data_IF_550867696642
#
_entry.id   IF_550867696642
#
_cell.length_a   1.000
_cell.length_b   1.000
_cell.length_c   1.000
_cell.angle_alpha   90.00
_cell.angle_beta   90.00
_cell.angle_gamma   90.00
#
_symmetry.space_group_name_H-M   'P 1'
#
loop_
_entity.id
_entity.type
_entity.pdbx_description
1 polymer ?
#
# COMPACT_ATOMS: atom_id res chain seq x y z
N UNK A 1 -2.68 24.55 -0.92
CA UNK A 1 -2.19 24.93 0.27
C UNK A 1 -2.98 24.12 1.15
N UNK A 2 -2.34 22.84 2.11
CA UNK A 2 -3.62 22.19 2.96
C UNK A 2 -4.50 23.38 3.54
N UNK A 3 -5.54 23.15 3.62
CA UNK A 3 -6.48 24.55 4.48
C UNK A 3 -6.40 23.59 5.49
N UNK A 4 -6.00 24.07 6.89
CA UNK A 4 -5.91 23.20 8.22
C UNK A 4 -7.73 23.04 8.81
N UNK A 5 -8.81 23.24 8.12
CA UNK A 5 -9.99 23.21 8.30
C UNK A 5 -10.82 24.23 9.26
N UNK A 6 -9.92 25.33 9.46
CA UNK A 6 -10.49 26.18 10.28
C UNK A 6 -11.25 27.22 10.01
N UNK A 7 -11.48 27.30 8.82
CA UNK A 7 -12.78 27.60 7.61
C UNK A 7 -14.27 26.94 7.97
N UNK A 8 -13.95 25.81 7.82
CA UNK A 8 -15.00 24.96 7.83
C UNK A 8 -15.69 24.69 9.40
N UNK A 9 -14.61 24.63 10.18
CA UNK A 9 -15.32 24.24 11.58
C UNK A 9 -15.65 25.05 12.34
N UNK A 10 -15.30 27.02 12.06
CA UNK A 10 -15.76 28.03 12.39
C UNK A 10 -17.21 28.10 11.86
N UNK A 11 -17.38 28.15 10.46
CA UNK A 11 -18.54 27.38 10.01
C UNK A 11 -19.43 26.73 10.94
N UNK A 12 -19.35 25.32 11.03
CA UNK A 12 -19.79 24.78 11.75
C UNK A 12 -20.78 24.85 13.25
N UNK A 13 -19.33 25.40 13.93
CA UNK A 13 -19.76 26.20 15.07
C UNK A 13 -20.70 27.43 15.41
N UNK A 14 -20.40 28.07 13.96
CA UNK A 14 -21.91 29.49 14.05
C UNK A 14 -23.09 28.74 13.60
N UNK A 15 -23.02 27.62 12.87
CA UNK A 15 -24.63 26.88 12.49
C UNK A 15 -24.88 26.04 13.83
N UNK A 16 -24.01 25.51 14.63
CA UNK A 16 -24.22 24.96 15.85
C UNK A 16 -24.83 25.92 16.99
N UNK A 17 -24.44 27.26 17.02
CA UNK A 17 -24.67 28.32 18.10
C UNK A 17 -25.80 29.00 17.53
N UNK A 18 -26.52 29.17 16.23
CA UNK A 18 -27.96 29.33 15.79
C UNK A 18 -28.17 28.46 16.49
N UNK A 19 -28.65 27.54 16.02
CA UNK A 19 -29.46 26.16 16.19
C UNK A 19 -29.33 26.17 17.92
N UNK A 20 -28.67 26.37 18.90
CA UNK A 20 -29.00 26.12 20.00
C UNK A 20 -29.07 27.09 20.73
N UNK A 21 -29.16 28.82 20.10
CA UNK A 21 -30.15 30.15 20.11
C UNK A 21 -31.56 30.54 20.05
N UNK A 22 -31.91 29.55 18.77
CA UNK A 22 -33.11 29.91 17.94
C UNK A 22 -33.84 28.58 17.86
N UNK A 23 -33.29 27.03 17.94
CA UNK A 23 -33.76 25.56 18.20
C UNK A 23 -34.67 25.51 19.18
N UNK A 24 -32.94 25.37 20.13
CA UNK A 24 -33.02 24.84 21.46
C UNK A 24 -33.23 25.89 22.39
N UNK A 25 -33.33 27.38 22.39
CA UNK A 25 -33.74 28.28 23.09
C UNK A 25 -32.99 28.63 24.36
N UNK A 26 -31.41 28.00 24.32
CA UNK A 26 -30.35 27.95 25.55
C UNK A 26 -30.12 26.94 26.20
N UNK A 27 -31.31 26.16 26.10
CA UNK A 27 -31.66 24.62 27.16
C UNK A 27 -30.63 23.59 26.55
N UNK A 28 -29.59 23.44 27.95
CA UNK A 28 -28.75 22.30 27.72
C UNK A 28 -29.20 21.04 27.39
N UNK A 29 -30.59 20.84 28.05
CA UNK A 29 -30.99 19.09 27.11
C UNK A 29 -31.54 18.95 25.95
N UNK A 30 -31.99 20.54 25.46
CA UNK A 30 -32.29 20.39 24.14
C UNK A 30 -30.79 20.50 23.16
N UNK A 31 -30.24 20.98 23.19
CA UNK A 31 -29.23 21.51 22.60
C UNK A 31 -28.52 20.00 22.57
N UNK A 32 -28.11 19.32 23.89
CA UNK A 32 -27.68 17.25 24.42
C UNK A 32 -29.07 17.12 23.28
N UNK A 33 -30.03 16.65 23.20
CA UNK A 33 -30.68 16.27 22.24
C UNK A 33 -30.58 16.42 20.83
N UNK A 34 -30.43 17.18 20.46
CA UNK A 34 -30.07 17.84 19.24
C UNK A 34 -28.60 17.80 18.56
N UNK A 35 -27.85 17.65 19.30
CA UNK A 35 -26.66 17.25 19.33
C UNK A 35 -26.85 15.66 19.12
N UNK A 36 -27.41 14.40 19.81
CA UNK A 36 -27.89 12.65 19.49
C UNK A 36 -27.82 12.57 18.77
N UNK A 37 -29.19 13.70 17.59
CA UNK A 37 -29.53 13.22 16.39
C UNK A 37 -28.68 14.30 15.21
N UNK A 38 -27.94 14.67 15.45
CA UNK A 38 -27.16 15.42 14.43
C UNK A 38 -25.30 15.03 14.48
N UNK A 39 -25.29 14.98 15.57
CA UNK A 39 -23.24 14.96 15.37
C UNK A 39 -22.86 13.72 14.73
N UNK A 40 -23.33 12.49 14.68
CA UNK A 40 -22.95 11.32 14.09
C UNK A 40 -22.83 11.46 12.44
N UNK A 41 -24.12 11.90 11.93
CA UNK A 41 -23.61 12.87 10.79
C UNK A 41 -23.13 13.65 10.20
N UNK A 42 -23.20 14.76 11.20
CA UNK A 42 -21.89 16.03 10.87
C UNK A 42 -20.66 15.35 10.98
N UNK A 43 -20.08 14.36 11.53
CA UNK A 43 -19.03 14.18 11.86
C UNK A 43 -18.42 13.40 11.05
N UNK A 44 -19.63 12.34 10.26
CA UNK A 44 -19.25 11.46 9.41
C UNK A 44 -18.56 12.56 7.99
N UNK A 45 -19.79 13.39 7.85
CA UNK A 45 -19.16 14.21 6.70
C UNK A 45 -17.82 14.85 6.54
N UNK A 46 -17.83 15.63 7.63
CA UNK A 46 -16.61 16.14 8.07
C UNK A 46 -15.31 15.22 7.48
N UNK A 47 -15.40 13.80 7.93
CA UNK A 47 -14.42 12.79 7.62
C UNK A 47 -14.32 12.89 6.41
N UNK A 48 -15.97 12.39 5.26
CA UNK A 48 -15.94 12.06 4.27
C UNK A 48 -14.86 13.28 3.18
N UNK A 49 -15.87 14.44 3.59
CA UNK A 49 -15.46 15.42 2.45
C UNK A 49 -14.03 16.79 3.11
N UNK A 50 -13.44 16.31 4.01
CA UNK A 50 -12.52 17.36 4.37
C UNK A 50 -11.26 16.05 5.43
N UNK A 51 -11.69 15.43 6.31
CA UNK A 51 -10.38 14.92 6.56
C UNK A 51 -10.01 13.76 5.68
N UNK A 52 -10.46 13.00 5.01
CA UNK A 52 -10.30 11.74 4.22
C UNK A 52 -9.24 12.81 3.29
N UNK A 53 -9.64 13.47 2.54
CA UNK A 53 -9.30 14.20 1.48
C UNK A 53 -7.88 15.17 1.66
N UNK A 54 -7.96 15.58 3.11
CA UNK A 54 -6.88 15.49 3.59
C UNK A 54 -5.55 14.62 4.15
N UNK A 55 -5.88 13.35 4.16
CA UNK A 55 -4.86 12.44 4.21
C UNK A 55 -3.89 12.60 3.19
N UNK A 56 -2.72 12.72 3.74
CA UNK A 56 -1.31 12.75 2.31
C UNK A 56 -1.39 11.57 1.72
N UNK A 57 -0.92 12.04 0.67
CA UNK A 57 -0.67 10.35 -0.23
C UNK A 57 1.15 10.22 -0.57
N UNK A 58 1.94 11.02 0.02
CA UNK A 58 3.56 10.84 0.91
C UNK A 58 3.92 11.04 2.06
N UNK A 59 4.61 9.87 2.50
CA UNK A 59 4.82 9.93 3.62
C UNK A 59 5.77 11.61 4.63
N UNK A 60 6.44 12.23 3.41
CA UNK A 60 6.76 13.44 4.23
C UNK A 60 6.24 14.36 4.20
N UNK A 61 4.95 14.56 3.70
CA UNK A 61 3.56 15.08 3.98
C UNK A 61 2.67 15.00 5.11
N UNK A 62 3.09 13.79 5.74
CA UNK A 62 2.30 14.01 7.07
C UNK A 62 2.86 14.79 8.04
N UNK A 63 4.20 15.59 8.22
CA UNK A 63 4.39 16.36 9.05
C UNK A 63 3.16 17.72 8.81
N UNK A 64 2.91 17.85 7.47
CA UNK A 64 2.25 19.01 6.81
C UNK A 64 0.82 18.69 7.79
N UNK A 65 0.26 17.43 8.16
CA UNK A 65 -1.09 16.84 8.70
C UNK A 65 -1.63 17.64 9.98
N UNK A 66 -0.11 18.12 10.79
CA UNK A 66 -0.32 18.06 12.23
C UNK A 66 -1.03 19.18 12.40
N UNK A 67 -1.40 20.36 11.23
CA UNK A 67 -2.39 21.23 11.92
C UNK A 67 -3.78 20.70 11.60
N UNK A 68 -3.94 20.04 10.80
CA UNK A 68 -5.37 19.63 10.46
C UNK A 68 -5.29 19.08 11.95
N UNK A 69 -4.49 18.25 12.28
CA UNK A 69 -4.78 17.14 13.56
C UNK A 69 -5.14 18.20 15.00
N UNK A 70 -4.43 19.49 14.39
CA UNK A 70 -4.41 20.27 15.98
C UNK A 70 -6.18 21.41 15.85
N UNK A 71 -6.37 21.80 14.52
CA UNK A 71 -7.63 22.07 14.51
C UNK A 71 -8.79 21.48 14.61
N UNK A 72 -8.57 20.05 14.14
CA UNK A 72 -9.75 19.47 14.31
C UNK A 72 -9.88 18.67 16.11
N UNK A 73 -8.97 18.73 16.57
CA UNK A 73 -9.18 18.81 18.15
C UNK A 73 -9.21 19.62 19.02
N UNK A 74 -9.04 20.99 18.74
CA UNK A 74 -9.25 22.19 19.19
C UNK A 74 -11.24 22.13 18.55
N UNK A 75 -11.44 22.43 17.50
CA UNK A 75 -13.21 22.18 16.94
C UNK A 75 -13.80 21.33 17.87
N UNK A 76 -13.22 19.52 18.20
CA UNK A 76 -13.88 19.06 19.30
C UNK A 76 -14.36 19.71 20.76
N UNK A 77 -12.74 20.38 20.81
CA UNK A 77 -13.00 20.68 22.51
C UNK A 77 -13.33 21.82 22.55
N UNK A 78 -13.76 22.49 21.59
CA UNK A 78 -15.02 23.59 21.60
C UNK A 78 -16.47 23.04 21.60
N UNK A 79 -16.89 21.83 20.80
CA UNK A 79 -18.02 21.56 20.93
C UNK A 79 -18.28 20.75 22.35
N UNK A 80 -17.51 20.76 22.80
CA UNK A 80 -17.46 19.92 24.62
C UNK A 80 -17.71 20.69 25.44
N UNK A 81 -16.93 22.46 25.26
CA UNK A 81 -17.49 23.38 25.98
C UNK A 81 -18.84 23.61 26.10
N UNK A 82 -19.41 23.92 24.94
CA UNK A 82 -20.50 23.90 24.56
C UNK A 82 -22.10 22.47 24.89
N UNK A 83 -21.29 21.30 25.40
CA UNK A 83 -22.08 20.66 25.68
C UNK A 83 -22.91 19.93 24.63
N UNK A 84 -22.20 20.27 23.73
CA UNK A 84 -23.05 19.67 22.35
C UNK A 84 -22.34 17.93 21.74
N UNK A 85 -21.21 17.87 22.05
CA UNK A 85 -20.55 16.72 22.13
C UNK A 85 -20.28 15.93 23.57
N UNK A 86 -20.40 15.25 24.21
CA UNK A 86 -20.07 14.36 25.25
C UNK A 86 -18.54 14.97 26.17
N UNK A 87 -18.42 15.36 27.15
CA UNK A 87 -17.62 14.93 27.85
C UNK A 87 -16.14 14.62 28.04
N UNK A 88 -16.25 13.20 27.66
CA UNK A 88 -15.66 11.86 27.72
C UNK A 88 -15.13 12.11 26.37
N UNK A 89 -13.86 11.78 26.34
CA UNK A 89 -12.85 12.09 25.73
C UNK A 89 -12.83 10.33 24.57
N UNK A 90 -13.99 9.47 24.63
CA UNK A 90 -14.07 8.37 24.10
C UNK A 90 -15.05 8.51 22.62
N UNK A 91 -15.54 9.73 22.96
CA UNK A 91 -16.65 10.05 21.87
C UNK A 91 -16.24 10.67 20.82
N UNK A 92 -14.76 11.42 20.80
CA UNK A 92 -14.00 12.52 19.48
C UNK A 92 -14.07 11.42 18.63
N UNK A 93 -15.23 11.31 18.04
CA UNK A 93 -14.96 11.04 16.39
C UNK A 93 -13.99 11.11 15.50
N UNK A 94 -13.88 12.89 14.91
CA UNK A 94 -12.91 13.46 14.58
C UNK A 94 -11.46 13.14 15.50
N UNK A 95 -11.55 13.47 16.42
CA UNK A 95 -9.90 13.21 17.10
C UNK A 95 -9.56 12.09 16.75
N UNK A 96 -10.30 10.86 17.08
CA UNK A 96 -9.45 9.43 16.75
C UNK A 96 -9.53 9.47 15.55
N UNK A 97 -10.29 9.79 14.60
CA UNK A 97 -9.96 9.86 12.74
C UNK A 97 -8.63 10.13 12.70
N UNK A 98 -8.29 11.69 13.38
CA UNK A 98 -6.83 12.35 13.36
C UNK A 98 -5.68 11.56 13.75
N UNK A 99 -6.20 10.64 15.13
CA UNK A 99 -5.15 9.96 15.58
C UNK A 99 -4.36 8.84 14.78
N UNK A 100 -5.24 8.30 13.87
CA UNK A 100 -5.07 7.02 13.48
C UNK A 100 -4.77 7.16 11.98
N UNK A 101 -4.53 8.82 11.53
CA UNK A 101 -3.75 8.87 10.29
C UNK A 101 -2.64 8.25 9.24
N UNK A 102 -2.09 7.68 10.09
CA UNK A 102 -0.69 6.84 10.16
C UNK A 102 -1.59 5.43 9.17
N UNK A 103 -2.12 5.23 9.87
CA UNK A 103 -3.22 3.83 9.33
C UNK A 103 -3.57 4.08 8.03
N UNK A 104 -4.56 5.34 8.28
CA UNK A 104 -5.43 5.79 6.58
C UNK A 104 -4.60 5.54 5.47
N UNK A 105 -3.27 6.42 6.12
CA UNK A 105 -2.43 6.55 5.08
C UNK A 105 -1.52 5.30 4.71
N UNK A 106 -1.26 4.31 5.47
CA UNK A 106 -0.81 3.17 5.15
C UNK A 106 -1.27 2.32 4.42
N UNK A 107 -2.90 2.07 4.79
CA UNK A 107 -4.36 1.33 4.06
C UNK A 107 -3.89 1.76 2.51
N UNK A 108 -4.37 3.17 2.82
CA UNK A 108 -4.70 4.05 1.16
C UNK A 108 -3.30 3.40 0.15
N UNK A 109 -2.08 3.51 0.68
CA UNK A 109 -0.88 3.48 0.01
C UNK A 109 -0.49 1.25 -0.35
N UNK A 110 -0.70 1.04 0.27
CA UNK A 110 -0.92 -0.48 0.13
C UNK A 110 -1.81 -1.30 -0.81
N UNK A 111 -2.65 -0.24 -0.71
CA UNK A 111 -4.54 -0.64 -1.79
C UNK A 111 -3.57 -0.07 -3.27
N UNK A 112 -2.77 0.87 -3.25
CA UNK A 112 -2.15 1.60 -4.45
C UNK A 112 -1.31 1.19 -4.87
N UNK A 113 -0.47 0.16 -4.10
CA UNK A 113 0.41 -0.90 -4.91
C UNK A 113 -0.08 -2.14 -5.10
N UNK A 114 -0.91 -2.21 -4.65
CA UNK A 114 -1.49 -3.73 -4.69
C UNK A 114 -2.07 -3.84 -6.12
N UNK A 115 -3.17 -2.66 -6.45
CA UNK A 115 -3.75 -2.11 -7.00
C UNK A 115 -2.36 -1.83 -8.65
N UNK A 116 -1.86 -1.43 -8.27
CA UNK A 116 -0.46 -0.88 -9.36
C UNK A 116 0.30 -2.50 -9.76
N UNK A 117 0.29 -3.48 -8.40
CA UNK A 117 1.02 -4.86 -9.15
C UNK A 117 0.04 -5.54 -10.32
N UNK A 118 -1.26 -5.30 -9.37
CA UNK A 118 -2.57 -6.44 -10.57
C UNK A 118 -2.59 -5.88 -11.80
N UNK A 119 -2.68 -4.53 -11.84
CA UNK A 119 -2.90 -3.52 -13.04
C UNK A 119 -1.34 -4.54 -14.54
N UNK A 120 -0.55 -4.49 -13.57
CA UNK A 120 1.14 -5.04 -14.50
C UNK A 120 0.94 -6.54 -14.05
N UNK A 121 0.15 -7.23 -13.97
CA UNK A 121 0.13 -8.65 -13.84
C UNK A 121 -0.92 -9.42 -14.82
N UNK A 122 -1.97 -8.29 -14.77
CA UNK A 122 -3.10 -8.33 -16.18
C UNK A 122 -2.70 -8.11 -17.59
N UNK A 123 -2.06 -6.99 -17.45
CA UNK A 123 -1.20 -6.71 -18.58
C UNK A 123 -0.12 -7.29 -18.78
N UNK A 124 0.11 -8.44 -18.99
CA UNK A 124 1.72 -9.44 -19.12
C UNK A 124 1.72 -8.87 -20.17
N UNK A 125 3.31 -8.63 -20.14
CA UNK A 125 4.14 -8.12 -21.50
C UNK A 125 5.23 -8.99 -21.34
N UNK A 126 5.10 -10.11 -22.36
CA UNK A 126 6.51 -10.96 -22.42
C UNK A 126 6.63 -11.03 -24.13
N UNK A 127 6.18 -9.51 -24.89
CA UNK A 127 6.25 -9.53 -26.00
C UNK A 127 7.50 -9.22 -26.53
N UNK A 128 7.64 -8.45 -25.54
CA UNK A 128 9.49 -7.72 -25.38
C UNK A 128 10.09 -8.05 -24.34
N UNK A 129 10.87 -8.90 -24.32
CA UNK A 129 11.56 -9.48 -22.62
C UNK A 129 12.81 -8.51 -22.96
N UNK A 130 13.25 -8.11 -21.86
CA UNK A 130 14.52 -7.17 -21.45
C UNK A 130 15.15 -8.31 -20.86
N UNK A 131 16.67 -7.69 -20.48
CA UNK A 131 17.57 -8.42 -20.28
C UNK A 131 17.73 -7.76 -18.42
N UNK A 132 18.09 -8.98 -18.48
CA UNK A 132 17.86 -8.10 -16.43
C UNK A 132 18.98 -7.16 -15.99
N UNK A 133 19.70 -6.58 -16.83
CA UNK A 133 20.62 -5.80 -16.65
C UNK A 133 20.26 -4.10 -17.17
N UNK A 134 19.18 -4.08 -17.94
CA UNK A 134 18.59 -3.07 -18.18
C UNK A 134 18.38 -1.89 -16.79
N UNK A 135 19.02 -2.05 -16.36
CA UNK A 135 19.26 -0.74 -14.80
C UNK A 135 19.75 0.58 -15.37
N UNK A 136 18.92 1.10 -16.30
CA UNK A 136 19.88 2.34 -16.70
C UNK A 136 19.49 3.54 -15.31
N UNK A 137 19.64 2.97 -14.01
CA UNK A 137 19.94 3.63 -12.87
C UNK A 137 20.07 3.37 -11.66
N UNK A 138 20.55 1.85 -11.59
CA UNK A 138 20.79 1.28 -10.33
C UNK A 138 21.89 1.50 -9.59
N UNK A 139 22.20 1.99 -8.52
CA UNK A 139 23.94 2.53 -8.54
C UNK A 139 24.63 1.26 -7.53
N UNK A 140 24.20 0.08 -7.66
CA UNK A 140 24.65 -0.79 -7.03
C UNK A 140 24.69 -1.97 -7.11
N UNK A 141 25.77 -2.64 -7.38
CA UNK A 141 25.91 -4.39 -7.33
C UNK A 141 25.37 -5.26 -6.33
N UNK A 142 24.30 -5.79 -6.78
CA UNK A 142 24.12 -7.32 -5.65
C UNK A 142 25.18 -8.06 -5.43
N UNK A 143 25.47 -8.46 -4.42
CA UNK A 143 26.49 -9.59 -4.01
C UNK A 143 25.72 -11.00 -4.71
N UNK A 144 24.63 -11.33 -5.48
CA UNK A 144 24.57 -12.26 -6.11
C UNK A 144 23.66 -11.59 -7.07
N UNK A 145 24.66 -10.96 -8.30
CA UNK A 145 24.12 -11.07 -9.76
C UNK A 145 23.43 -12.08 -9.83
N UNK A 146 22.24 -12.37 -10.51
CA UNK A 146 21.78 -13.52 -10.86
C UNK A 146 22.46 -13.78 -12.18
N UNK A 147 22.78 -15.27 -12.75
CA UNK A 147 22.73 -14.96 -14.62
C UNK A 147 22.14 -14.11 -15.18
N UNK A 148 22.72 -13.21 -16.33
CA UNK A 148 22.04 -12.26 -17.38
C UNK A 148 21.03 -13.29 -17.84
N UNK A 149 19.40 -12.68 -17.92
CA UNK A 149 18.43 -13.38 -18.39
C UNK A 149 17.41 -12.44 -18.84
N UNK A 150 16.88 -12.97 -19.77
CA UNK A 150 15.66 -12.46 -20.83
C UNK A 150 14.27 -12.66 -19.92
N UNK A 151 14.13 -11.87 -19.17
CA UNK A 151 12.71 -11.16 -18.04
C UNK A 151 11.80 -10.55 -19.15
N UNK A 152 10.48 -11.22 -18.79
CA UNK A 152 9.39 -10.28 -18.60
C UNK A 152 9.33 -8.30 -18.35
N UNK A 153 8.79 -7.95 -18.98
CA UNK A 153 8.62 -6.37 -19.32
C UNK A 153 7.54 -6.19 -17.94
N UNK A 154 7.17 -7.02 -17.51
CA UNK A 154 6.00 -6.99 -16.34
C UNK A 154 6.92 -7.81 -14.82
N UNK A 155 7.89 -8.76 -14.98
CA UNK A 155 8.33 -9.50 -13.81
C UNK A 155 9.62 -7.87 -13.41
N UNK A 156 10.16 -7.27 -14.91
CA UNK A 156 10.78 -6.24 -13.83
C UNK A 156 10.21 -4.83 -13.71
N UNK A 157 9.32 -4.75 -13.63
CA UNK A 157 7.89 -3.41 -13.49
C UNK A 157 7.37 -3.88 -11.87
N UNK A 158 6.97 -5.31 -11.82
CA UNK A 158 6.98 -5.57 -10.70
C UNK A 158 8.30 -5.27 -9.59
N UNK A 159 9.34 -5.86 -9.77
CA UNK A 159 10.43 -5.78 -9.09
C UNK A 159 10.38 -4.43 -8.60
N UNK A 160 10.78 -3.35 -9.59
CA UNK A 160 10.88 -1.87 -9.29
C UNK A 160 9.47 -1.19 -8.08
N UNK A 161 8.22 -2.05 -8.58
CA UNK A 161 7.32 -1.83 -7.70
C UNK A 161 7.59 -1.96 -6.07
N UNK A 162 7.89 -3.31 -6.10
CA UNK A 162 8.36 -3.94 -5.11
C UNK A 162 9.75 -3.19 -4.29
N UNK A 163 10.79 -2.80 -5.03
CA UNK A 163 12.13 -1.95 -4.22
C UNK A 163 11.13 -0.29 -3.89
N UNK A 164 10.40 0.27 -4.45
CA UNK A 164 9.68 1.47 -4.40
C UNK A 164 9.00 1.14 -3.09
N UNK A 165 8.29 0.28 -2.46
CA UNK A 165 7.46 -0.30 -1.47
C UNK A 165 8.33 -0.32 -0.41
N UNK A 166 9.56 -0.48 -0.15
CA UNK A 166 10.53 -1.21 0.54
C UNK A 166 11.01 0.25 0.74
N UNK A 167 11.54 1.01 0.14
CA UNK A 167 12.36 2.54 0.04
C UNK A 167 11.51 3.44 0.67
N UNK A 168 9.87 3.86 0.24
CA UNK A 168 9.58 4.23 1.03
C UNK A 168 9.11 3.90 2.69
N UNK A 169 9.29 2.45 2.75
CA UNK A 169 9.26 2.10 4.21
C UNK A 169 10.30 2.39 4.71
N UNK A 170 11.58 2.08 4.41
CA UNK A 170 12.84 2.51 4.89
C UNK A 170 12.61 4.22 5.59
N UNK A 171 11.79 5.09 4.96
CA UNK A 171 11.33 6.55 5.21
C UNK A 171 10.39 6.84 6.12
N UNK A 172 9.80 5.79 6.52
CA UNK A 172 8.28 5.50 7.24
C UNK A 172 8.68 5.14 8.61
N UNK A 173 7.55 5.81 9.72
CA UNK A 173 7.10 5.18 10.86
C UNK A 173 6.81 3.83 10.98
N UNK A 174 7.52 3.07 12.17
CA UNK A 174 7.55 1.78 12.34
C UNK A 174 6.13 0.65 11.66
N UNK A 175 4.67 1.88 11.88
CA UNK A 175 3.61 1.54 11.90
C UNK A 175 3.16 1.01 10.67
N UNK A 176 3.36 2.22 9.57
CA UNK A 176 3.59 2.35 7.92
C UNK A 176 4.65 1.44 7.30
N UNK A 177 5.62 1.00 8.18
CA UNK A 177 6.59 0.60 7.01
C UNK A 177 6.25 -0.50 7.31
N UNK A 178 5.62 -1.48 8.41
CA UNK A 178 4.98 -2.98 8.15
C UNK A 178 3.99 -3.28 7.03
N UNK A 179 3.02 -2.18 7.06
CA UNK A 179 2.16 -2.47 5.93
C UNK A 179 2.21 -2.20 4.33
N UNK A 180 3.51 -1.68 3.93
CA UNK A 180 4.30 -1.40 2.77
C UNK A 180 5.30 -2.69 2.67
N UNK A 181 6.02 -3.31 3.82
CA UNK A 181 6.40 -4.86 3.59
C UNK A 181 5.22 -5.55 3.05
N UNK A 182 3.76 -5.46 3.57
CA UNK A 182 3.19 -6.40 3.00
C UNK A 182 2.70 -6.34 2.38
N UNK A 183 2.52 -5.11 1.46
CA UNK A 183 2.30 -4.75 0.26
C UNK A 183 2.84 -5.28 -0.61
N UNK A 184 4.32 -5.39 -0.56
CA UNK A 184 5.57 -5.40 -1.11
C UNK A 184 5.73 -7.14 -1.26
N UNK A 185 5.78 -7.71 0.05
CA UNK A 185 5.48 -9.20 -0.06
C UNK A 185 4.11 -9.75 -0.54
N UNK A 186 2.91 -9.00 -0.74
CA UNK A 186 1.77 -9.73 -1.52
C UNK A 186 1.82 -9.19 -3.26
N UNK A 187 2.58 -8.13 -3.25
CA UNK A 187 2.87 -7.80 -4.75
C UNK A 187 3.26 -9.24 -5.47
N UNK A 188 4.53 -9.85 -4.68
CA UNK A 188 5.20 -10.77 -5.15
C UNK A 188 4.39 -12.42 -5.42
N UNK A 189 3.46 -12.77 -4.08
CA UNK A 189 2.47 -13.56 -4.21
C UNK A 189 1.62 -13.80 -5.20
N UNK A 190 1.12 -12.12 -5.79
CA UNK A 190 -0.03 -11.98 -6.65
C UNK A 190 0.86 -12.37 -8.05
N UNK A 191 1.80 -12.21 -8.06
CA UNK A 191 2.88 -12.54 -9.51
C UNK A 191 2.88 -14.46 -9.46
N UNK A 192 2.87 -14.78 -8.50
CA UNK A 192 3.06 -16.14 -7.84
C UNK A 192 1.57 -16.93 -8.47
N UNK A 193 0.95 -16.18 -8.34
CA UNK A 193 -0.72 -16.54 -8.12
C UNK A 193 -1.22 -16.66 -9.21
N UNK A 194 -1.23 -15.49 -10.03
CA UNK A 194 -1.31 -15.11 -11.61
C UNK A 194 -1.14 -15.37 -12.76
N UNK A 195 0.40 -15.57 -12.75
CA UNK A 195 0.68 -15.61 -14.15
C UNK A 195 0.97 -17.10 -14.44
N UNK A 196 1.04 -17.94 -13.51
CA UNK A 196 0.65 -19.32 -14.07
C UNK A 196 -0.07 -20.09 -14.56
N UNK A 197 -1.46 -19.11 -13.79
CA UNK A 197 -3.30 -19.31 -14.40
C UNK A 197 -3.15 -18.66 -15.81
N UNK A 198 -2.82 -17.55 -15.70
CA UNK A 198 -2.96 -16.47 -17.10
C UNK A 198 -2.22 -17.13 -18.24
N UNK A 199 -1.04 -17.90 -18.27
CA UNK A 199 0.09 -18.29 -19.25
C UNK A 199 -0.55 -19.46 -19.56
N UNK A 200 -0.94 -20.40 -18.61
CA UNK A 200 -1.74 -21.85 -18.64
C UNK A 200 -1.06 -22.67 -19.96
N UNK A 201 -2.05 -22.21 -21.08
CA UNK A 201 -1.86 -22.74 -21.96
C UNK A 201 -0.65 -22.63 -23.17
N UNK A 202 0.52 -21.59 -22.86
CA UNK A 202 1.68 -21.60 -23.32
C UNK A 202 2.64 -22.11 -22.52
N UNK A 203 2.60 -22.54 -21.54
CA UNK A 203 2.89 -23.83 -20.25
C UNK A 203 2.91 -25.21 -20.57
N UNK A 204 1.86 -25.39 -20.82
CA UNK A 204 1.35 -26.88 -21.47
C UNK A 204 1.58 -27.11 -22.83
N UNK A 205 2.42 -26.35 -23.92
CA UNK A 205 3.19 -26.44 -25.31
C UNK A 205 4.60 -25.61 -24.92
N UNK A 206 5.15 -26.47 -26.14
CA UNK A 206 6.64 -26.05 -26.02
C UNK A 206 6.49 -24.52 -27.14
N UNK A 207 6.65 -23.70 -25.96
CA UNK A 207 6.84 -22.68 -26.08
C UNK A 207 8.07 -20.98 -25.61
N UNK A 208 8.65 -19.96 -26.29
CA UNK A 208 9.19 -19.66 -26.05
C UNK A 208 8.92 -18.39 -24.66
N UNK A 209 7.91 -18.39 -24.74
CA UNK A 209 7.04 -17.39 -23.45
C UNK A 209 7.22 -18.69 -22.16
N UNK A 210 7.27 -19.72 -22.17
CA UNK A 210 7.48 -20.63 -21.52
C UNK A 210 9.14 -20.83 -20.43
N UNK A 211 10.27 -20.43 -21.46
CA UNK A 211 10.99 -19.95 -20.99
C UNK A 211 11.09 -18.58 -20.44
N UNK A 212 10.58 -17.36 -20.46
CA UNK A 212 10.68 -15.95 -20.15
C UNK A 212 9.80 -16.46 -18.72
N UNK A 213 8.90 -17.19 -18.84
CA UNK A 213 8.20 -17.34 -17.43
C UNK A 213 9.43 -18.00 -16.29
N UNK A 214 9.76 -19.15 -16.98
CA UNK A 214 11.12 -19.74 -16.15
C UNK A 214 12.25 -18.99 -15.95
N UNK A 215 12.84 -17.68 -16.56
CA UNK A 215 13.69 -16.67 -16.34
C UNK A 215 13.27 -15.52 -15.11
N UNK A 216 11.74 -15.06 -15.65
CA UNK A 216 11.10 -14.44 -14.00
C UNK A 216 10.88 -14.98 -13.19
N UNK A 217 10.31 -16.08 -13.10
CA UNK A 217 10.23 -16.74 -11.59
C UNK A 217 11.62 -16.94 -11.32
N UNK A 218 13.05 -17.57 -11.73
CA UNK A 218 14.30 -17.48 -11.44
C UNK A 218 14.63 -15.68 -10.99
N UNK A 219 14.69 -14.99 -11.84
CA UNK A 219 15.22 -13.85 -11.82
C UNK A 219 14.47 -13.23 -10.32
N UNK A 220 12.99 -13.16 -10.11
CA UNK A 220 12.51 -12.99 -8.98
C UNK A 220 13.28 -13.06 -8.01
N UNK A 221 13.35 -14.74 -8.00
CA UNK A 221 13.95 -15.47 -6.71
C UNK A 221 15.32 -14.99 -6.11
N UNK A 222 16.03 -14.37 -7.55
CA UNK A 222 17.49 -13.90 -6.99
C UNK A 222 17.20 -12.55 -6.54
N UNK A 223 16.14 -11.62 -7.01
CA UNK A 223 16.30 -10.55 -6.28
C UNK A 223 15.69 -10.45 -5.39
N UNK A 224 15.15 -11.43 -4.47
CA UNK A 224 13.82 -11.64 -3.07
C UNK A 224 15.07 -11.83 -2.53
N UNK A 225 16.39 -12.40 -2.34
CA UNK A 225 17.60 -12.39 -1.36
C UNK A 225 18.03 -11.42 -1.47
N UNK A 226 18.35 -10.90 -1.96
CA UNK A 226 18.60 -9.50 -1.87
C UNK A 226 17.87 -8.42 -1.34
N UNK A 227 17.16 -8.72 -1.26
CA UNK A 227 15.94 -7.28 -0.35
C UNK A 227 16.65 -7.17 0.52
N UNK A 228 16.50 -8.50 1.87
CA UNK A 228 17.13 -8.29 2.80
C UNK A 228 18.56 -7.59 3.18
N UNK A 229 19.23 -7.59 2.12
CA UNK A 229 20.77 -7.36 2.33
C UNK A 229 20.34 -5.80 2.00
N UNK A 230 19.50 -5.11 0.98
CA UNK A 230 19.54 -3.74 0.33
C UNK A 230 18.98 -2.79 1.26
N UNK A 231 18.16 -3.66 1.90
CA UNK A 231 17.15 -2.12 3.10
C UNK A 231 16.81 -2.66 4.44
N UNK A 232 17.60 -3.74 4.66
CA UNK A 232 17.34 -3.93 5.94
C UNK A 232 18.49 -2.87 7.24
N UNK A 233 19.44 -2.56 7.10
CA UNK A 233 19.84 -1.38 7.66
C UNK A 233 19.32 -0.22 7.66
N UNK A 234 18.58 0.48 6.58
CA UNK A 234 18.03 1.79 6.93
C UNK A 234 16.83 1.37 7.48
N UNK A 235 16.04 0.51 7.63
CA UNK A 235 14.67 -0.16 7.98
C UNK A 235 14.38 0.08 9.48
N UNK A 236 13.04 0.91 9.92
CA UNK A 236 12.77 1.19 11.28
C UNK A 236 13.33 -0.19 12.03
N UNK A 237 13.46 0.32 13.39
CA UNK A 237 14.27 -0.91 14.74
C UNK A 237 12.99 -1.46 14.89
N UNK A 238 13.12 -2.79 15.18
CA UNK A 238 12.18 -3.90 15.48
C UNK A 238 11.42 -4.62 14.46
N UNK A 239 11.64 -3.89 13.08
CA UNK A 239 10.99 -4.55 11.55
C UNK A 239 11.82 -5.17 10.56
N UNK A 240 13.49 -5.36 11.12
CA UNK A 240 14.18 -6.04 10.02
C UNK A 240 13.54 -6.94 9.79
N UNK A 241 13.41 -7.95 10.22
CA UNK A 241 13.00 -8.92 10.09
C UNK A 241 11.31 -9.52 8.69
N UNK A 242 11.00 -7.90 8.61
CA UNK A 242 10.11 -8.53 7.78
C UNK A 242 10.69 -8.22 6.10
N UNK A 243 11.56 -7.08 6.42
CA UNK A 243 12.11 -6.99 4.82
C UNK A 243 12.73 -8.90 3.62
N UNK A 244 12.70 -9.45 4.86
CA UNK A 244 13.88 -10.55 4.45
C UNK A 244 13.50 -11.48 3.44
N UNK A 245 12.04 -12.06 3.34
CA UNK A 245 11.17 -12.18 2.43
C UNK A 245 11.72 -13.82 1.85
N UNK A 246 12.83 -14.61 2.35
CA UNK A 246 13.54 -15.16 2.46
C UNK A 246 12.86 -16.99 2.07
N UNK A 247 11.75 -16.82 2.89
CA UNK A 247 11.00 -17.64 2.52
C UNK A 247 9.87 -17.98 1.01
N UNK A 248 10.12 -16.77 0.36
CA UNK A 248 9.51 -16.43 -0.92
C UNK A 248 10.53 -17.28 -1.64
N UNK A 249 12.03 -17.07 -1.61
CA UNK A 249 13.27 -17.28 -3.09
C UNK A 249 13.25 -18.60 -3.27
N UNK A 250 12.78 -19.47 -1.80
CA UNK A 250 12.73 -21.12 -2.65
C UNK A 250 11.45 -21.81 -3.38
N UNK A 251 10.53 -20.94 -3.05
CA UNK A 251 9.16 -21.23 -3.32
C UNK A 251 9.30 -20.37 -4.93
N UNK A 252 10.14 -19.59 -5.25
CA UNK A 252 9.79 -19.11 -6.87
C UNK A 252 10.85 -19.70 -7.63
N UNK A 253 12.11 -20.24 -6.73
CA UNK A 253 13.09 -20.99 -7.67
C UNK A 253 12.33 -22.43 -8.03
N UNK A 254 11.56 -22.76 -7.07
CA UNK A 254 10.90 -24.27 -7.30
C UNK A 254 9.92 -24.47 -8.38
N UNK A 255 9.14 -22.87 -8.86
CA UNK A 255 8.58 -22.82 -9.50
C UNK A 255 9.13 -22.65 -11.14
N UNK A 256 10.30 -21.95 -11.36
CA UNK A 256 11.12 -21.48 -12.17
C UNK A 256 11.85 -23.06 -12.89
N UNK A 257 12.30 -24.13 -11.38
CA UNK A 257 12.43 -25.40 -11.93
C UNK A 257 11.48 -26.32 -12.30
N UNK A 258 9.93 -26.14 -12.10
CA UNK A 258 8.19 -26.70 -12.56
C UNK A 258 8.58 -26.54 -13.67
N UNK A 259 8.16 -25.33 -13.85
CA UNK A 259 8.88 -24.90 -15.53
C UNK A 259 9.47 -25.69 -16.65
N UNK A 260 10.77 -25.38 -16.21
CA UNK A 260 11.45 -26.15 -17.01
C UNK A 260 11.88 -27.48 -17.02
N UNK A 261 11.32 -28.36 -16.15
CA UNK A 261 11.05 -29.52 -16.11
C UNK A 261 9.73 -30.21 -16.92
N UNK A 262 8.58 -29.24 -17.09
CA UNK A 262 7.35 -29.65 -17.93
C UNK A 262 7.71 -29.34 -19.13
N UNK A 263 8.41 -28.29 -19.79
CA UNK A 263 9.03 -28.23 -21.03
C UNK A 263 9.79 -29.41 -21.42
N UNK A 264 10.64 -29.77 -20.86
CA UNK A 264 11.87 -30.65 -20.92
C UNK A 264 11.00 -32.19 -21.04
N UNK A 265 9.90 -32.29 -20.61
CA UNK A 265 9.19 -33.34 -20.73
C UNK A 265 8.08 -33.57 -22.12
N UNK A 266 7.12 -32.20 -22.39
CA UNK A 266 6.95 -31.87 -24.07
C UNK A 266 7.90 -32.20 -24.73
N UNK A 267 8.94 -31.82 -24.59
CA UNK A 267 10.13 -31.69 -25.65
C UNK A 267 10.24 -33.45 -26.12
N UNK A 268 10.76 -33.81 -24.90
CA UNK A 268 11.14 -35.52 -25.33
C UNK A 268 9.84 -36.13 -25.46
N UNK A 269 8.67 -36.00 -25.05
CA UNK A 269 7.39 -36.52 -25.64
C UNK A 269 7.20 -35.87 -27.37
N UNK A 270 7.42 -35.00 -27.58
CA UNK A 270 7.10 -34.80 -29.09
C UNK A 270 8.43 -35.64 -29.87
N UNK A 271 9.50 -35.65 -29.25
CA UNK A 271 10.56 -36.52 -30.10
C UNK A 271 10.19 -38.00 -30.16
N UNK A 272 9.89 -38.77 -29.10
CA UNK A 272 9.58 -39.78 -29.57
C UNK A 272 8.45 -40.55 -29.87
N UNK A 273 7.59 -39.28 -30.33
CA UNK A 273 6.22 -39.65 -31.58
C UNK A 273 7.05 -39.59 -32.67
N UNK A 274 8.06 -38.68 -33.31
CA UNK A 274 8.11 -39.01 -34.17
C UNK A 274 9.60 -40.38 -34.83
#
# INVERSE_FOLDING_TARGET
>A
GYKDGSVLYSRIIDVIKFARKFICVENITWTQSFAKLTWSRISDLVITHFLSEAVPDEASKLIGFQDVIRSTTEFENTLRGMMFISPDRKDGKLTQFVDDVEVHFAVRKRNEILVKARYILVQYDYKNPLASDDHGDSVVDLLFQPEKCFISKSALQLMKLVHGALKDACLSSARVAKEFCYAARDALLLYKAIVPVQLEKQLNSISPVAAIIHNDFYHLSQEILGLAFEYRADFPSGQQKLVVFVDLAPIFSQMADGILRRQIQLAAANLSEV
#
